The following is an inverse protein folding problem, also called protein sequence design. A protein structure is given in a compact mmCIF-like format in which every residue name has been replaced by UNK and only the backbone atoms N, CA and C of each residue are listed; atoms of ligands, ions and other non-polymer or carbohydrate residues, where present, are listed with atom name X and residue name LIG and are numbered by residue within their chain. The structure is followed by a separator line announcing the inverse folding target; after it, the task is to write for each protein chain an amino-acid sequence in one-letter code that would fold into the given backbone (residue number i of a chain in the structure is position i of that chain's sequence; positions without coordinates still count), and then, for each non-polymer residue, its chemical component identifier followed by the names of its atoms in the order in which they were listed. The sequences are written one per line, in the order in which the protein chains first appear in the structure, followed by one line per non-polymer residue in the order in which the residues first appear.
data_IF_310189955812
#
_entry.id   IF_310189955812
#
_cell.length_a   1.000
_cell.length_b   1.000
_cell.length_c   1.000
_cell.angle_alpha   90.00
_cell.angle_beta   90.00
_cell.angle_gamma   90.00
#
_symmetry.space_group_name_H-M   'P 1'
#
loop_
_entity.id
_entity.type
_entity.pdbx_description
1 polymer ?
#
# COMPACT_ATOMS: atom_id res chain seq x y z
N UNK A 1 36.59 -35.75 24.99
CA UNK A 1 36.59 -35.03 24.05
C UNK A 1 37.17 -33.62 24.12
N UNK A 2 38.50 -33.91 24.19
CA UNK A 2 39.48 -32.99 24.59
C UNK A 2 40.66 -32.23 23.29
N UNK A 3 40.37 -31.55 22.14
CA UNK A 3 41.08 -31.00 21.13
C UNK A 3 40.11 -30.47 20.16
N UNK A 4 39.35 -29.25 20.29
CA UNK A 4 39.20 -28.29 19.95
C UNK A 4 39.56 -26.39 20.29
N UNK A 5 40.73 -26.50 20.74
CA UNK A 5 41.20 -25.10 21.19
C UNK A 5 42.33 -24.94 19.65
N UNK A 6 41.64 -24.35 18.48
CA UNK A 6 42.13 -23.88 17.77
C UNK A 6 42.76 -22.71 18.26
N UNK A 7 44.23 -22.48 18.14
CA UNK A 7 44.29 -20.95 18.47
C UNK A 7 44.13 -20.13 17.37
N UNK A 8 43.15 -19.43 17.64
CA UNK A 8 43.04 -17.78 17.41
C UNK A 8 44.16 -17.11 17.60
N UNK A 9 45.20 -17.04 16.69
CA UNK A 9 45.99 -15.94 16.87
C UNK A 9 45.04 -14.93 16.50
N UNK A 10 45.63 -13.60 17.52
CA UNK A 10 45.19 -12.36 17.51
C UNK A 10 45.68 -11.86 15.94
N UNK A 11 44.69 -11.14 15.39
CA UNK A 11 45.95 -10.43 14.12
C UNK A 11 47.26 -9.94 14.48
N UNK A 12 47.97 -10.10 13.51
CA UNK A 12 48.88 -8.96 13.73
C UNK A 12 48.47 -7.40 13.18
N UNK A 13 48.52 -6.46 14.07
CA UNK A 13 48.05 -5.26 13.62
C UNK A 13 49.24 -4.06 14.19
N UNK A 14 49.06 -3.34 13.53
CA UNK A 14 49.71 -1.82 13.49
C UNK A 14 49.37 -0.61 13.40
N UNK A 15 49.22 -0.11 14.59
CA UNK A 15 48.24 1.48 14.71
C UNK A 15 49.08 2.30 13.61
N UNK A 16 48.42 2.77 12.92
CA UNK A 16 49.14 3.78 11.67
C UNK A 16 49.08 5.28 12.21
N UNK A 17 47.39 5.75 12.82
CA UNK A 17 47.61 6.83 13.18
C UNK A 17 46.28 7.18 13.76
N UNK A 18 45.85 7.90 14.77
CA UNK A 18 45.04 8.38 15.62
C UNK A 18 44.62 10.08 14.73
N UNK A 19 43.27 9.80 14.94
CA UNK A 19 42.74 11.30 14.57
C UNK A 19 41.31 11.65 15.07
N UNK A 20 40.78 13.20 14.85
CA UNK A 20 39.42 13.00 15.48
C UNK A 20 38.78 12.92 14.09
N UNK A 21 37.08 12.04 14.09
CA UNK A 21 36.44 12.07 12.95
C UNK A 21 35.65 13.46 12.61
N UNK A 22 35.79 13.99 11.98
CA UNK A 22 35.19 15.36 11.03
C UNK A 22 33.23 15.31 11.03
N UNK A 23 33.11 13.87 11.54
CA UNK A 23 31.64 13.64 11.50
C UNK A 23 30.91 13.43 12.82
N UNK A 24 31.68 12.69 13.41
CA UNK A 24 30.85 12.29 14.84
C UNK A 24 32.25 12.82 15.93
N UNK A 25 33.40 13.72 15.49
CA UNK A 25 33.93 14.27 16.32
C UNK A 25 34.69 12.79 17.58
N UNK A 26 34.65 11.83 17.60
CA UNK A 26 35.06 11.06 18.10
C UNK A 26 36.69 10.58 17.96
N UNK A 27 37.09 10.15 18.98
CA UNK A 27 38.59 9.89 18.38
C UNK A 27 38.96 9.27 18.13
N UNK A 28 39.70 8.54 16.45
CA UNK A 28 39.58 7.38 15.88
C UNK A 28 40.87 6.88 15.81
N UNK A 29 41.19 5.73 16.10
CA UNK A 29 42.62 4.82 15.70
C UNK A 29 42.06 3.95 14.41
N UNK A 30 43.15 4.41 13.57
CA UNK A 30 43.54 3.67 12.08
C UNK A 30 44.45 2.29 12.49
N UNK A 31 44.23 1.15 11.98
CA UNK A 31 45.26 -0.03 12.16
C UNK A 31 45.15 -0.52 11.05
N UNK A 32 46.29 -1.21 10.54
CA UNK A 32 46.83 -2.03 9.57
C UNK A 32 46.45 -3.27 10.31
N UNK A 33 45.31 -4.51 10.03
CA UNK A 33 45.78 -5.90 10.14
C UNK A 33 46.01 -6.45 8.85
N UNK A 34 46.52 -7.58 9.47
CA UNK A 34 46.28 -8.72 8.30
C UNK A 34 45.60 -9.92 8.58
N UNK A 35 44.85 -10.49 7.52
CA UNK A 35 43.79 -11.25 7.57
C UNK A 35 43.93 -12.77 8.22
N UNK A 36 43.89 -12.95 9.40
CA UNK A 36 44.56 -14.33 9.83
C UNK A 36 44.24 -15.62 9.05
N UNK A 37 42.98 -15.72 8.51
CA UNK A 37 42.91 -17.02 7.62
C UNK A 37 42.00 -16.82 7.26
N UNK A 38 41.44 -17.48 6.21
CA UNK A 38 40.25 -17.75 5.03
C UNK A 38 40.34 -17.05 3.83
N UNK A 39 39.53 -16.93 2.86
CA UNK A 39 40.07 -16.72 1.56
C UNK A 39 40.68 -15.69 1.29
N UNK A 40 40.86 -14.86 2.21
CA UNK A 40 41.72 -14.09 1.66
C UNK A 40 42.90 -13.34 3.19
N UNK A 41 43.14 -14.97 3.35
CA UNK A 41 44.58 -14.69 4.14
C UNK A 41 45.23 -14.07 3.73
N UNK A 42 46.70 -13.48 4.90
CA UNK A 42 47.55 -12.56 4.71
C UNK A 42 47.29 -11.32 3.92
N UNK A 43 46.23 -10.78 3.28
CA UNK A 43 45.54 -9.61 3.16
C UNK A 43 46.02 -8.74 4.26
N UNK A 44 46.26 -7.45 3.47
CA UNK A 44 46.40 -6.45 5.07
C UNK A 44 45.26 -4.97 4.38
N UNK A 45 44.48 -4.90 5.65
CA UNK A 45 43.45 -3.80 5.45
C UNK A 45 43.35 -2.90 6.91
N UNK A 46 42.94 -1.96 6.03
CA UNK A 46 42.71 -0.81 7.59
C UNK A 46 41.69 -0.90 8.09
N UNK A 47 41.58 -0.57 9.03
CA UNK A 47 40.66 -0.51 10.04
C UNK A 47 40.29 0.43 10.75
N UNK A 48 39.27 1.27 11.08
CA UNK A 48 39.07 2.73 12.21
C UNK A 48 38.24 2.33 13.36
N UNK A 49 39.08 2.44 14.64
CA UNK A 49 38.44 2.02 15.44
C UNK A 49 37.75 3.27 16.61
N UNK A 50 36.91 3.67 16.88
CA UNK A 50 36.38 4.74 17.83
C UNK A 50 35.37 5.56 17.37
N UNK A 51 34.99 5.01 15.70
CA UNK A 51 33.79 5.75 15.11
C UNK A 51 33.03 4.82 14.23
N UNK A 52 31.74 5.19 14.01
CA UNK A 52 31.13 4.22 13.62
C UNK A 52 30.06 4.94 12.74
N UNK A 53 30.29 6.22 11.87
CA UNK A 53 30.05 6.73 10.96
C UNK A 53 29.61 6.24 9.65
N UNK A 54 30.41 5.43 8.84
CA UNK A 54 30.55 4.20 7.98
C UNK A 54 29.35 3.22 8.12
N UNK A 55 29.30 2.57 9.50
CA UNK A 55 27.96 1.53 9.92
C UNK A 55 26.89 2.31 9.83
N UNK A 56 26.85 3.40 10.17
CA UNK A 56 26.00 4.46 10.71
C UNK A 56 25.04 4.31 8.71
N UNK A 57 26.13 4.88 8.44
CA UNK A 57 26.03 5.22 6.59
C UNK A 57 25.57 4.22 5.99
N UNK A 58 26.24 2.54 6.01
CA UNK A 58 25.90 1.74 5.36
C UNK A 58 24.57 1.27 5.67
N UNK A 59 24.11 1.09 6.99
CA UNK A 59 22.94 1.19 7.59
C UNK A 59 21.81 1.78 6.79
N UNK A 60 21.74 3.00 7.42
CA UNK A 60 20.86 3.93 6.59
C UNK A 60 20.69 4.03 4.79
N UNK A 61 22.02 3.29 4.20
CA UNK A 61 21.61 3.04 2.70
C UNK A 61 20.80 1.41 2.65
N UNK A 62 21.49 1.15 2.98
CA UNK A 62 20.68 -0.28 2.96
C UNK A 62 19.26 -0.56 3.52
N UNK A 63 18.82 0.30 4.54
CA UNK A 63 17.37 0.66 4.78
C UNK A 63 16.58 1.71 3.63
N UNK A 64 17.43 2.37 3.41
CA UNK A 64 16.74 3.29 2.04
C UNK A 64 16.01 2.23 0.90
N UNK A 65 17.30 1.45 0.56
CA UNK A 65 17.06 0.71 -0.33
C UNK A 65 16.26 -0.90 -0.44
N UNK A 66 16.25 -1.09 0.80
CA UNK A 66 15.30 -1.95 1.47
C UNK A 66 14.04 -1.43 1.10
N UNK A 67 13.62 -0.02 1.58
CA UNK A 67 12.08 0.51 2.07
C UNK A 67 11.76 0.71 0.09
N UNK A 68 12.84 1.15 -0.66
CA UNK A 68 12.46 1.04 -2.05
C UNK A 68 12.14 0.12 -2.93
N UNK A 69 12.75 -1.11 -2.41
CA UNK A 69 12.50 -2.56 -3.06
C UNK A 69 10.92 -2.98 -2.80
N UNK A 70 10.82 -2.80 -1.56
CA UNK A 70 9.72 -2.97 -0.42
C UNK A 70 8.09 -1.98 -1.16
N UNK A 71 8.78 -0.67 -1.67
CA UNK A 71 7.38 -0.16 -2.15
C UNK A 71 7.78 -0.05 -3.63
N UNK A 72 8.51 -0.40 -4.40
CA UNK A 72 8.22 -1.17 -5.79
C UNK A 72 7.25 -2.40 -5.56
N UNK A 73 7.99 -3.14 -4.85
CA UNK A 73 7.06 -4.35 -5.13
C UNK A 73 5.11 -4.33 -4.81
N UNK A 74 5.20 -3.51 -3.95
CA UNK A 74 3.46 -3.13 -3.49
C UNK A 74 3.06 -2.42 -4.53
N UNK A 75 3.55 -1.53 -4.86
CA UNK A 75 3.49 -0.90 -6.63
C UNK A 75 3.01 -1.58 -7.80
N UNK A 76 4.17 -3.02 -7.94
CA UNK A 76 3.82 -3.49 -8.75
C UNK A 76 2.86 -4.83 -8.34
N UNK A 77 2.44 -5.02 -7.53
CA UNK A 77 1.30 -5.86 -6.73
C UNK A 77 -0.21 -5.14 -7.24
N UNK A 78 0.36 -3.57 -6.90
CA UNK A 78 -0.80 -2.73 -7.02
C UNK A 78 -1.61 -2.83 -8.31
N UNK A 79 -0.46 -2.48 -9.14
CA UNK A 79 -0.63 -2.47 -10.94
C UNK A 79 -0.94 -3.74 -11.67
N UNK A 80 -0.68 -4.72 -11.06
CA UNK A 80 -1.49 -6.15 -11.97
C UNK A 80 -2.17 -6.57 -11.28
N UNK A 81 -3.29 -6.09 -9.84
CA UNK A 81 -4.10 -6.69 -9.60
C UNK A 81 -5.15 -5.88 -9.81
N UNK A 82 -4.76 -4.07 -9.47
CA UNK A 82 -6.04 -3.28 -9.06
C UNK A 82 -6.57 -3.02 -11.07
N UNK A 83 -7.86 -2.85 -11.25
CA UNK A 83 -8.55 -2.48 -12.36
C UNK A 83 -8.93 -1.15 -12.70
N UNK A 84 -7.90 -0.40 -12.46
CA UNK A 84 -8.00 1.26 -12.86
C UNK A 84 -7.83 1.87 -13.88
N UNK A 85 -8.76 2.71 -14.07
CA UNK A 85 -8.99 3.09 -15.69
C UNK A 85 -7.63 4.50 -15.95
N UNK A 86 -6.95 3.98 -17.11
CA UNK A 86 -5.84 4.90 -17.48
C UNK A 86 -6.43 6.27 -16.88
N UNK A 87 -7.22 6.62 -16.97
CA UNK A 87 -7.57 7.87 -16.46
C UNK A 87 -7.30 8.19 -14.74
N UNK A 88 -7.12 7.65 -14.60
CA UNK A 88 -7.04 7.44 -12.82
C UNK A 88 -6.09 7.22 -12.24
N UNK A 89 -4.64 6.21 -12.98
CA UNK A 89 -3.29 6.34 -12.67
C UNK A 89 -3.06 7.63 -12.24
N UNK A 90 -2.87 8.97 -12.94
CA UNK A 90 -2.02 10.04 -12.45
C UNK A 90 -3.32 10.87 -10.59
N UNK A 91 -4.33 9.72 -10.78
CA UNK A 91 -5.40 10.75 -9.73
C UNK A 91 -4.10 10.83 -8.63
N UNK A 92 -4.41 12.11 -7.88
CA UNK A 92 -3.98 12.38 -6.58
C UNK A 92 -4.73 13.38 -5.34
N UNK A 93 -4.55 13.55 -4.47
CA UNK A 93 -5.50 14.60 -3.83
C UNK A 93 -4.99 15.86 -4.07
N UNK A 94 -3.66 15.96 -4.88
CA UNK A 94 -3.08 17.35 -5.40
C UNK A 94 -3.77 18.07 -6.46
N UNK A 95 -4.28 16.57 -7.64
CA UNK A 95 -4.63 17.35 -8.73
C UNK A 95 -6.22 17.44 -8.39
N UNK A 96 -6.89 16.56 -7.27
CA UNK A 96 -8.30 16.51 -7.86
C UNK A 96 -8.92 18.34 -7.90
N UNK A 97 -9.73 18.28 -8.48
CA UNK A 97 -10.56 19.52 -8.72
C UNK A 97 -11.84 19.38 -7.56
N UNK A 98 -11.74 20.85 -7.08
CA UNK A 98 -13.27 20.98 -5.86
C UNK A 98 -13.58 22.23 -6.18
N UNK A 99 -14.13 22.10 -7.32
CA UNK A 99 -15.66 23.50 -7.40
C UNK A 99 -16.06 24.41 -6.18
N UNK A 100 -16.99 23.63 -5.84
CA UNK A 100 -17.41 23.83 -5.23
C UNK A 100 -17.17 23.38 -3.23
N UNK A 101 -17.86 24.00 -2.15
CA UNK A 101 -17.74 23.74 -0.79
C UNK A 101 -18.07 22.02 -0.53
N UNK A 102 -18.43 21.65 -0.92
CA UNK A 102 -19.10 20.18 -0.86
C UNK A 102 -17.75 19.54 -1.38
N UNK A 103 -17.01 19.31 -2.56
CA UNK A 103 -16.08 18.66 -3.02
C UNK A 103 -15.12 19.16 -2.14
N UNK A 104 -14.47 20.38 -1.55
CA UNK A 104 -13.91 20.79 -0.76
C UNK A 104 -13.84 20.29 0.20
N UNK A 105 -14.92 19.88 1.42
CA UNK A 105 -15.58 18.88 2.51
C UNK A 105 -15.02 17.77 2.28
N UNK A 106 -15.34 17.00 0.93
CA UNK A 106 -15.56 16.07 0.71
C UNK A 106 -13.62 15.15 0.78
N UNK A 107 -12.88 16.24 -0.19
CA UNK A 107 -11.68 16.02 -0.07
C UNK A 107 -10.58 15.99 1.15
N UNK A 108 -11.20 16.89 1.87
CA UNK A 108 -10.41 17.21 3.01
C UNK A 108 -10.54 16.05 4.40
N UNK A 109 -11.69 15.29 4.28
CA UNK A 109 -12.55 14.26 5.00
C UNK A 109 -11.88 12.89 4.50
N UNK A 110 -11.56 12.70 2.80
CA UNK A 110 -10.72 11.92 2.79
C UNK A 110 -9.74 11.98 2.71
N UNK A 111 -9.07 13.08 3.12
CA UNK A 111 -7.18 13.31 3.34
C UNK A 111 -7.63 12.86 5.09
N UNK A 112 -8.18 13.27 6.06
CA UNK A 112 -8.35 13.08 7.31
C UNK A 112 -8.24 11.76 7.63
N UNK A 113 -9.04 10.83 6.51
CA UNK A 113 -9.20 9.42 6.29
C UNK A 113 -7.85 9.04 6.09
N UNK A 114 -7.20 9.08 5.35
CA UNK A 114 -5.87 8.70 4.84
C UNK A 114 -4.68 9.29 6.26
N UNK A 115 -4.85 9.99 6.80
CA UNK A 115 -4.08 10.45 7.94
C UNK A 115 -4.21 9.67 9.24
N UNK A 116 -5.88 9.25 9.91
CA UNK A 116 -6.12 8.62 10.94
C UNK A 116 -6.33 6.84 10.40
N UNK A 117 -5.73 5.98 9.24
CA UNK A 117 -5.83 5.23 9.17
C UNK A 117 -5.72 4.27 9.94
N UNK A 118 -6.72 3.57 10.54
CA UNK A 118 -6.48 2.53 11.47
C UNK A 118 -6.77 1.08 10.96
N UNK A 119 -6.93 0.43 9.63
CA UNK A 119 -7.14 -0.41 9.11
C UNK A 119 -8.46 -1.12 9.11
N UNK A 120 -9.45 -0.70 9.74
CA UNK A 120 -10.50 -1.58 10.54
C UNK A 120 -12.12 -0.59 9.59
N UNK A 121 -11.85 1.44 9.58
CA UNK A 121 -12.60 2.15 10.03
C UNK A 121 -13.56 1.95 8.14
N UNK A 122 -14.25 1.75 7.50
CA UNK A 122 -14.97 1.42 6.43
C UNK A 122 -15.03 2.96 5.74
N UNK A 123 -15.63 3.27 4.21
CA UNK A 123 -15.73 4.19 4.41
C UNK A 123 -16.33 4.57 2.82
N UNK A 124 -17.65 5.29 2.65
CA UNK A 124 -18.41 5.17 1.77
C UNK A 124 -17.99 6.60 0.90
N UNK A 125 -18.00 6.57 -0.32
CA UNK A 125 -18.32 7.95 -1.31
C UNK A 125 -19.37 7.77 -1.64
N UNK A 126 -20.59 8.83 -2.39
CA UNK A 126 -21.85 8.83 -2.75
C UNK A 126 -22.23 10.12 -3.36
N UNK A 127 -23.06 9.80 -4.20
CA UNK A 127 -23.39 11.16 -4.60
C UNK A 127 -23.16 11.12 -6.25
N UNK A 128 -23.57 12.49 -7.40
CA UNK A 128 -23.73 12.52 -8.52
C UNK A 128 -22.57 12.03 -9.13
N UNK A 129 -23.03 11.12 -10.65
CA UNK A 129 -22.06 11.44 -11.27
C UNK A 129 -21.21 12.22 -11.90
N UNK A 130 -19.59 11.66 -12.08
CA UNK A 130 -18.28 12.81 -11.90
C UNK A 130 -18.03 13.38 -11.40
N UNK A 131 -18.32 13.25 -10.11
CA UNK A 131 -17.83 14.26 -8.94
C UNK A 131 -16.63 13.94 -8.35
N UNK A 132 -15.92 12.60 -8.63
CA UNK A 132 -14.95 12.21 -8.41
C UNK A 132 -14.66 11.53 -7.13
N UNK A 133 -15.64 10.68 -7.57
CA UNK A 133 -15.55 9.70 -6.42
C UNK A 133 -14.40 8.92 -6.35
N UNK A 134 -14.37 7.67 -7.51
CA UNK A 134 -13.27 6.93 -7.77
C UNK A 134 -11.83 7.84 -7.80
N UNK A 135 -11.84 9.29 -8.08
CA UNK A 135 -10.58 9.75 -7.87
C UNK A 135 -10.19 9.75 -6.51
N UNK A 136 -10.82 10.21 -5.76
CA UNK A 136 -10.85 10.41 -4.00
C UNK A 136 -10.12 9.01 -3.79
N UNK A 137 -10.87 8.06 -4.23
CA UNK A 137 -10.53 6.67 -3.73
C UNK A 137 -9.17 6.06 -4.14
N UNK A 138 -8.56 6.52 -5.08
CA UNK A 138 -7.25 6.47 -5.83
C UNK A 138 -6.31 7.43 -4.72
N UNK A 139 -6.61 8.39 -4.75
CA UNK A 139 -6.48 9.43 -4.57
C UNK A 139 -5.55 8.86 -2.85
N UNK A 140 -6.63 8.18 -1.74
CA UNK A 140 -6.58 7.49 -0.43
C UNK A 140 -5.60 6.75 -0.60
N UNK A 141 -5.52 5.62 -1.56
CA UNK A 141 -4.78 4.42 -2.18
C UNK A 141 -3.50 4.82 -2.31
N UNK A 142 -2.74 5.83 -3.04
CA UNK A 142 -1.83 6.02 -2.88
C UNK A 142 -1.23 7.16 -2.12
N UNK A 143 -2.12 7.59 -1.31
CA UNK A 143 -1.30 8.25 0.39
C UNK A 143 -1.30 7.04 1.01
N UNK A 144 -2.28 6.11 0.87
CA UNK A 144 -1.39 5.04 2.13
C UNK A 144 -0.51 4.26 1.38
N UNK A 145 -0.45 3.70 0.33
CA UNK A 145 0.53 3.00 -0.47
C UNK A 145 2.41 4.03 0.17
N UNK A 146 2.10 5.00 0.11
CA UNK A 146 3.43 6.35 0.38
C UNK A 146 3.40 5.87 2.06
N UNK A 147 2.88 5.32 2.98
CA UNK A 147 2.80 4.93 4.31
C UNK A 147 3.35 3.03 4.29
N UNK A 148 3.56 2.51 3.28
CA UNK A 148 3.62 1.34 3.18
C UNK A 148 2.57 0.29 3.48
N UNK A 149 1.45 0.99 3.22
CA UNK A 149 0.01 -0.22 3.54
C UNK A 149 -0.50 -1.06 2.06
N UNK A 150 -0.56 -2.09 2.42
CA UNK A 150 -0.74 -3.10 1.04
C UNK A 150 -2.20 -2.41 0.38
N UNK A 151 -2.52 -1.75 -0.62
CA UNK A 151 -3.70 -1.53 -0.87
C UNK A 151 -4.44 -2.16 -2.23
N UNK A 152 -5.21 -2.42 -2.86
CA UNK A 152 -6.10 -2.53 -3.40
C UNK A 152 -7.24 -1.83 -4.08
N UNK A 153 -6.98 -1.76 -5.06
CA UNK A 153 -8.58 -0.55 -6.01
C UNK A 153 -9.23 -1.96 -7.41
N UNK A 154 -10.31 -2.02 -7.39
CA UNK A 154 -11.56 -3.06 -7.96
C UNK A 154 -12.79 -2.34 -8.39
N UNK A 155 -12.54 -1.86 -9.81
CA UNK A 155 -13.75 -1.43 -9.89
C UNK A 155 -14.81 -3.11 -9.99
N UNK A 156 -16.20 -2.75 -9.13
CA UNK A 156 -16.85 -4.30 -8.71
C UNK A 156 -17.35 -5.38 -10.16
N UNK A 157 -17.81 -4.55 -11.35
CA UNK A 157 -18.15 -5.01 -12.34
C UNK A 157 -17.07 -5.78 -13.53
N UNK A 158 -15.31 -4.83 -13.25
CA UNK A 158 -14.67 -5.57 -13.58
C UNK A 158 -14.29 -6.73 -12.88
N UNK A 159 -13.81 -6.67 -11.43
CA UNK A 159 -13.51 -7.95 -10.73
C UNK A 159 -14.68 -9.30 -11.02
N UNK A 160 -15.88 -9.06 -10.93
CA UNK A 160 -16.88 -9.88 -11.37
C UNK A 160 -16.93 -10.53 -12.47
N UNK A 161 -16.11 -10.00 -13.51
CA UNK A 161 -15.99 -10.10 -14.91
C UNK A 161 -14.68 -11.10 -14.83
N UNK A 162 -13.39 -10.46 -14.22
CA UNK A 162 -12.43 -11.16 -13.96
C UNK A 162 -12.65 -12.64 -13.56
N UNK A 163 -13.24 -12.18 -12.16
CA UNK A 163 -13.29 -13.86 -11.70
C UNK A 163 -14.39 -15.34 -12.45
N UNK A 164 -15.48 -14.56 -13.45
CA UNK A 164 -15.96 -15.25 -14.00
C UNK A 164 -15.18 -15.86 -15.30
N UNK A 165 -14.05 -15.01 -15.43
CA UNK A 165 -13.27 -15.54 -16.84
C UNK A 165 -11.91 -16.75 -15.86
N UNK A 166 -11.59 -16.63 -14.70
CA UNK A 166 -11.05 -17.88 -14.29
C UNK A 166 -11.24 -19.01 -14.12
N UNK A 167 -12.52 -19.22 -14.63
CA UNK A 167 -12.92 -20.63 -14.58
C UNK A 167 -12.95 -21.49 -15.72
N UNK A 168 -12.33 -20.18 -17.16
CA UNK A 168 -12.19 -21.01 -18.18
C UNK A 168 -10.96 -20.83 -18.25
N UNK A 169 -10.02 -20.60 -17.99
CA UNK A 169 -8.29 -20.64 -17.67
C UNK A 169 -7.99 -20.95 -17.24
N UNK A 170 -6.41 -20.97 -17.54
CA UNK A 170 -4.98 -22.01 -16.76
C UNK A 170 -4.41 -20.63 -15.71
N UNK A 171 -5.00 -19.71 -15.81
CA UNK A 171 -4.54 -18.09 -15.33
C UNK A 171 -4.18 -17.75 -13.71
N UNK A 172 -4.31 -16.43 -13.16
CA UNK A 172 -5.16 -16.44 -12.25
C UNK A 172 -6.20 -16.92 -11.82
N UNK A 173 -6.31 -17.71 -10.22
CA UNK A 173 -7.49 -18.70 -10.31
C UNK A 173 -8.32 -17.40 -8.96
N UNK A 174 -9.81 -18.64 -8.93
CA UNK A 174 -10.56 -17.33 -8.19
C UNK A 174 -9.77 -17.21 -6.48
N UNK A 175 -9.25 -18.29 -6.27
CA UNK A 175 -8.99 -18.64 -4.72
C UNK A 175 -7.90 -17.51 -4.39
N UNK A 176 -6.81 -17.06 -5.52
CA UNK A 176 -5.53 -16.90 -5.69
C UNK A 176 -6.47 -14.93 -5.68
N UNK A 177 -7.03 -14.51 -6.01
CA UNK A 177 -7.92 -13.29 -6.14
C UNK A 177 -8.70 -12.82 -4.93
N UNK A 178 -9.18 -14.15 -4.30
CA UNK A 178 -9.73 -13.77 -3.42
C UNK A 178 -8.82 -13.88 -2.03
N UNK A 179 -7.76 -14.49 -2.25
CA UNK A 179 -6.67 -14.43 -1.30
C UNK A 179 -5.93 -13.46 -1.13
N UNK A 180 -5.76 -12.32 -2.01
CA UNK A 180 -5.29 -10.68 -2.20
C UNK A 180 -6.06 -10.23 -1.61
N UNK A 181 -6.96 -10.50 -2.07
CA UNK A 181 -8.52 -9.23 -1.85
C UNK A 181 -9.15 -9.37 -0.11
N UNK A 182 -8.57 -10.60 0.77
CA UNK A 182 -8.57 -10.86 1.85
C UNK A 182 -7.73 -9.80 2.65
N UNK A 183 -6.28 -10.25 2.15
CA UNK A 183 -4.93 -9.52 2.86
C UNK A 183 -4.71 -8.41 2.96
N UNK A 184 -5.02 -7.48 1.97
CA UNK A 184 -4.61 -6.06 1.94
C UNK A 184 -5.11 -5.56 3.67
N UNK A 185 -4.38 -4.29 3.43
CA UNK A 185 -4.71 -3.41 4.41
C UNK A 185 -6.06 -2.54 3.83
N UNK A 186 -6.16 -2.07 2.51
CA UNK A 186 -7.26 -1.32 2.05
C UNK A 186 -8.26 -1.91 0.94
N UNK A 187 -9.35 -2.39 0.75
CA UNK A 187 -9.77 -2.45 -0.03
C UNK A 187 -10.36 -1.35 -0.94
N UNK A 188 -10.29 -0.93 -2.09
CA UNK A 188 -11.38 -0.40 -2.51
C UNK A 188 -12.32 -1.13 -3.81
N UNK A 189 -13.85 -0.75 -3.66
CA UNK A 189 -14.73 -1.43 -4.31
C UNK A 189 -15.29 -0.13 -4.99
N UNK A 190 -15.06 -0.28 -6.62
CA UNK A 190 -15.41 1.31 -7.23
C UNK A 190 -16.77 0.38 -7.85
N UNK A 191 -17.49 1.50 -8.22
CA UNK A 191 -18.68 1.90 -8.87
C UNK A 191 -19.90 0.49 -8.68
N UNK A 192 -19.67 0.42 -7.49
CA UNK A 192 -20.86 -0.46 -6.72
C UNK A 192 -22.69 -0.09 -6.83
N UNK A 193 -23.64 -1.25 -7.55
CA UNK A 193 -24.73 -0.88 -8.23
C UNK A 193 -24.51 -0.50 -9.61
N UNK A 194 -23.19 -0.53 -10.94
CA UNK A 194 -23.45 -0.93 -11.87
C UNK A 194 -23.07 -1.92 -12.60
N UNK A 195 -23.20 -2.95 -11.83
CA UNK A 195 -22.90 -4.46 -12.06
C UNK A 195 -24.65 -4.65 -12.28
N UNK A 196 -24.27 -5.89 -13.30
CA UNK A 196 -26.05 -6.39 -13.39
C UNK A 196 -26.10 -7.40 -11.96
N UNK A 197 -27.40 -7.01 -11.51
CA UNK A 197 -27.68 -7.91 -10.25
C UNK A 197 -28.13 -9.01 -10.61
N UNK A 198 -27.39 -10.14 -10.48
CA UNK A 198 -27.77 -11.85 -10.42
C UNK A 198 -27.47 -12.37 -8.78
N UNK A 199 -28.26 -13.14 -8.74
CA UNK A 199 -27.86 -13.90 -7.70
C UNK A 199 -26.28 -14.66 -6.89
N UNK A 200 -25.48 -14.93 -8.01
CA UNK A 200 -24.36 -14.79 -8.41
C UNK A 200 -23.62 -13.57 -8.05
N UNK A 201 -23.89 -12.61 -8.85
CA UNK A 201 -23.20 -11.07 -8.35
C UNK A 201 -22.99 -10.66 -6.50
N UNK A 202 -24.32 -11.17 -6.18
CA UNK A 202 -24.83 -10.79 -4.91
C UNK A 202 -23.88 -11.63 -4.02
N UNK A 203 -24.11 -12.97 -4.17
CA UNK A 203 -23.55 -13.93 -3.22
C UNK A 203 -21.89 -13.76 -3.47
N UNK A 204 -20.96 -13.40 -4.38
CA UNK A 204 -19.88 -13.16 -4.50
C UNK A 204 -19.32 -11.87 -3.57
N UNK A 205 -20.31 -10.87 -3.59
CA UNK A 205 -19.99 -9.19 -2.78
C UNK A 205 -20.10 -10.00 -1.59
N UNK A 206 -21.23 -10.67 -1.35
CA UNK A 206 -21.29 -11.26 0.11
C UNK A 206 -19.88 -11.40 1.00
N UNK A 207 -19.52 -12.76 -0.29
CA UNK A 207 -18.31 -13.58 0.23
C UNK A 207 -16.97 -12.42 0.45
N UNK A 208 -17.03 -11.60 -0.82
CA UNK A 208 -16.10 -10.30 -0.50
C UNK A 208 -15.94 -9.78 1.15
N UNK A 209 -17.64 -9.00 1.27
CA UNK A 209 -17.97 -8.18 2.23
C UNK A 209 -17.41 -9.30 3.91
N UNK A 210 -17.94 -10.59 3.49
CA UNK A 210 -18.11 -11.50 4.28
C UNK A 210 -15.97 -11.81 5.50
N UNK A 211 -15.38 -11.89 4.53
CA UNK A 211 -13.98 -11.89 4.22
C UNK A 211 -13.21 -10.72 4.66
N UNK A 212 -13.72 -9.43 4.77
CA UNK A 212 -12.96 -8.21 4.93
C UNK A 212 -14.23 -7.57 6.22
N UNK A 213 -14.38 -8.74 7.07
CA UNK A 213 -15.11 -7.72 8.12
C UNK A 213 -13.78 -7.65 9.02
N UNK A 214 -14.22 -6.67 9.64
CA UNK A 214 -13.16 -5.75 10.45
C UNK A 214 -12.18 -5.28 9.95
N UNK A 215 -12.34 -5.19 8.47
CA UNK A 215 -10.90 -4.80 7.59
C UNK A 215 -11.68 -3.54 6.84
N UNK A 216 -10.59 -2.45 6.90
CA UNK A 216 -11.35 -1.27 5.84
C UNK A 216 -10.96 -1.58 4.72
N UNK A 217 -12.77 -1.23 4.42
CA UNK A 217 -12.97 -1.33 3.15
C UNK A 217 -13.64 0.41 2.22
N UNK A 218 -13.23 1.10 1.33
CA UNK A 218 -13.51 2.23 0.65
C UNK A 218 -14.99 1.84 -0.49
N UNK A 219 -15.96 2.33 -0.01
CA UNK A 219 -16.77 1.97 -1.12
C UNK A 219 -17.17 3.07 -2.39
N UNK A 220 -17.43 2.87 -3.33
CA UNK A 220 -18.44 4.07 -4.13
C UNK A 220 -18.67 3.64 -5.32
N UNK A 221 -20.13 4.62 -5.16
CA UNK A 221 -21.46 4.22 -5.54
C UNK A 221 -21.79 5.77 -6.02
N UNK A 222 -23.06 5.20 -7.28
CA UNK A 222 -23.92 6.86 -7.61
C UNK A 222 -25.20 6.58 -7.27
N UNK A 223 -25.92 5.61 -6.14
CA UNK A 223 -26.93 5.52 -5.66
C UNK A 223 -27.06 6.09 -4.54
N UNK A 224 -28.74 6.53 -4.35
CA UNK A 224 -28.84 7.11 -3.00
C UNK A 224 -28.78 5.44 -1.88
N UNK A 225 -28.66 6.28 -0.89
CA UNK A 225 -28.83 4.82 0.39
C UNK A 225 -29.69 4.08 -0.05
N UNK A 226 -31.27 3.98 -0.16
CA UNK A 226 -32.38 3.22 -0.56
C UNK A 226 -32.33 2.23 -1.74
N UNK A 227 -31.49 2.82 -2.98
CA UNK A 227 -31.37 2.48 -4.07
C UNK A 227 -30.39 1.32 -3.76
N UNK A 228 -29.41 1.50 -3.17
CA UNK A 228 -27.88 1.17 -3.11
C UNK A 228 -28.48 -0.03 -1.87
N UNK A 229 -29.58 -0.01 -1.16
CA UNK A 229 -29.86 -1.43 -0.09
C UNK A 229 -30.56 -2.18 -0.94
N UNK A 230 -31.61 -1.66 -1.73
CA UNK A 230 -32.17 -2.59 -2.92
C UNK A 230 -31.34 -3.02 -4.08
N UNK A 231 -30.17 -2.64 -4.74
CA UNK A 231 -29.75 -3.14 -5.31
C UNK A 231 -28.85 -4.26 -4.88
N UNK A 232 -27.71 -3.74 -3.56
CA UNK A 232 -26.73 -5.13 -2.56
C UNK A 232 -27.32 -6.04 -2.01
N UNK A 233 -29.03 -5.81 -1.61
CA UNK A 233 -29.43 -6.62 -0.40
C UNK A 233 -29.34 -5.80 0.81
N UNK A 234 -30.14 -6.12 1.86
CA UNK A 234 -29.75 -6.08 2.81
C UNK A 234 -29.05 -6.28 3.97
N UNK A 235 -28.45 -7.70 3.23
CA UNK A 235 -27.46 -8.53 3.79
C UNK A 235 -26.15 -7.95 3.54
N UNK A 236 -26.06 -7.75 2.61
CA UNK A 236 -24.76 -6.99 2.09
C UNK A 236 -24.46 -5.43 2.43
N UNK A 237 -25.82 -4.61 2.31
CA UNK A 237 -25.89 -3.00 2.79
C UNK A 237 -25.32 -3.25 4.32
N UNK A 238 -25.85 -4.14 5.17
CA UNK A 238 -25.84 -4.53 6.99
C UNK A 238 -23.99 -4.50 6.75
N UNK A 239 -23.40 -5.22 6.45
CA UNK A 239 -21.36 -5.83 6.29
C UNK A 239 -20.99 -4.62 5.77
N UNK A 240 -21.72 -3.47 4.47
CA UNK A 240 -20.69 -3.04 4.27
C UNK A 240 -20.88 -1.60 4.74
N UNK A 241 -22.09 -1.06 5.85
CA UNK A 241 -22.43 -0.35 6.51
C UNK A 241 -21.44 -0.22 7.98
N UNK A 242 -21.65 -1.55 8.62
CA UNK A 242 -20.51 -1.90 9.61
C UNK A 242 -19.30 -0.92 9.56
N UNK A 243 -19.25 0.02 10.70
CA UNK A 243 -18.44 0.52 10.94
C UNK A 243 -18.16 1.72 9.93
N UNK A 244 -18.60 2.31 9.01
CA UNK A 244 -18.43 2.92 8.00
C UNK A 244 -18.45 4.44 7.94
N UNK A 245 -17.95 5.03 7.74
CA UNK A 245 -17.91 6.89 7.25
C UNK A 245 -18.49 6.97 6.32
N UNK A 246 -19.42 8.23 5.81
CA UNK A 246 -20.08 8.43 5.17
C UNK A 246 -19.70 9.78 4.13
N UNK A 247 -19.30 10.23 3.16
CA UNK A 247 -18.92 11.13 2.67
C UNK A 247 -19.93 11.35 1.24
N UNK A 248 -20.66 12.49 1.44
CA UNK A 248 -21.60 13.07 0.17
C UNK A 248 -20.59 13.86 -0.71
N UNK A 249 -20.80 13.57 -2.45
CA UNK A 249 -20.31 14.24 -3.06
C UNK A 249 -21.09 14.38 -3.96
N UNK A 250 -21.79 15.58 -4.49
CA UNK A 250 -23.16 16.20 -5.04
C UNK A 250 -22.37 17.53 -5.89
N UNK A 251 -22.47 17.13 -6.77
CA UNK A 251 -22.44 18.54 -7.50
C UNK A 251 -21.90 18.30 -9.45
N UNK A 252 -21.49 19.33 -10.23
CA UNK A 252 -21.29 19.26 -10.94
C UNK A 252 -20.64 18.43 -12.32
N UNK A 253 -21.08 17.61 -12.89
CA UNK A 253 -20.34 16.66 -13.20
C UNK A 253 -19.24 17.09 -14.03
N UNK A 254 -18.01 16.89 -13.41
CA UNK A 254 -16.16 16.99 -14.11
C UNK A 254 -15.64 16.94 -15.47
N UNK A 255 -16.67 15.60 -15.63
CA UNK A 255 -16.08 15.22 -17.13
C UNK A 255 -17.17 15.51 -18.72
N UNK A 256 -17.85 16.75 -17.87
CA UNK A 256 -19.23 17.46 -18.30
C UNK A 256 -18.74 19.33 -18.73
N UNK A 257 -17.75 19.39 -18.33
CA UNK A 257 -17.25 20.87 -18.07
C UNK A 257 -16.49 21.91 -19.34
N UNK A 258 -16.76 20.86 -20.61
CA UNK A 258 -16.34 20.97 -21.98
C UNK A 258 -17.38 21.46 -23.11
N UNK A 259 -18.64 20.41 -22.99
CA UNK A 259 -19.76 20.37 -23.77
C UNK A 259 -20.70 21.66 -23.17
#
# INVERSE_FOLDING_TARGET
MESIKQNITSPEQKLLQTFVCDDCHQHVSQTELIIPSGPREGERVTANYGCRCEDIKLAKAAEQKYNQLKHRNLMDRFNYYSLINDSLKEATFDNFDAPDTNLKQAKEKALAYSHSFDRKQNLLLTGDYGTGKSHLSVSITKALMKQDYECLFLSLPKLLTKIKRTYNTKGVTEDELLNVIQHVDLLVLDDIGAEQQTEWSTSKLFEILDNRLGKATVYTTNLSSDELKERVNERNFSRMMDHTNVIVMNGSDYRRRGF
#
